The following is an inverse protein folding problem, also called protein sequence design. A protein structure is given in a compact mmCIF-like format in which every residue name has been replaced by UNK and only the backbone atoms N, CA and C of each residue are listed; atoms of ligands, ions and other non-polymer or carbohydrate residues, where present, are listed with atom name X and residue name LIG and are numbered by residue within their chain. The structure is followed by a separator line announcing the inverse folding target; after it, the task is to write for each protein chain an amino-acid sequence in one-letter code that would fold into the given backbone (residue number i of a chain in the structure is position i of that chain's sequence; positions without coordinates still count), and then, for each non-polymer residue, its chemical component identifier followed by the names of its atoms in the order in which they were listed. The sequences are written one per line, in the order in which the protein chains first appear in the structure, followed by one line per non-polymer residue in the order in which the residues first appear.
data_IF_463957882892
#
_entry.id   IF_463957882892
#
_cell.length_a   1.000
_cell.length_b   1.000
_cell.length_c   1.000
_cell.angle_alpha   90.00
_cell.angle_beta   90.00
_cell.angle_gamma   90.00
#
_symmetry.space_group_name_H-M   'P 1'
#
loop_
_entity.id
_entity.type
_entity.pdbx_description
1 polymer ?
#
# COMPACT_ATOMS: atom_id res chain seq x y z
N UNK A 1 32.16 3.10 -13.91
CA UNK A 1 31.30 4.12 -13.59
C UNK A 1 29.66 4.01 -14.42
N UNK A 2 30.19 4.11 -15.98
CA UNK A 2 28.70 3.73 -16.80
C UNK A 2 28.73 2.21 -16.77
N UNK A 3 29.47 1.18 -16.69
CA UNK A 3 29.42 0.09 -16.41
C UNK A 3 28.59 -0.77 -15.76
N UNK A 4 28.95 -0.32 -14.18
CA UNK A 4 28.74 -0.37 -13.00
C UNK A 4 27.24 -0.13 -12.21
N UNK A 5 27.18 0.87 -13.03
CA UNK A 5 25.59 1.78 -13.20
C UNK A 5 24.40 0.97 -13.61
N UNK A 6 25.07 0.18 -15.10
CA UNK A 6 24.12 -0.34 -15.87
C UNK A 6 23.82 -1.88 -14.85
N UNK A 7 25.05 -2.69 -14.41
CA UNK A 7 24.76 -3.15 -13.65
C UNK A 7 24.14 -3.67 -12.48
N UNK A 8 24.36 -2.24 -11.67
CA UNK A 8 23.10 -2.32 -10.90
C UNK A 8 21.16 -2.08 -10.95
N UNK A 9 21.43 -1.18 -12.26
CA UNK A 9 19.74 -1.44 -13.05
C UNK A 9 19.37 -2.74 -13.71
N UNK A 10 20.32 -3.76 -13.72
CA UNK A 10 20.14 -5.13 -14.14
C UNK A 10 19.70 -5.90 -12.93
N UNK A 11 20.52 -5.29 -11.79
CA UNK A 11 19.96 -6.60 -10.40
C UNK A 11 18.91 -5.95 -10.28
N UNK A 12 18.21 -4.31 -9.99
CA UNK A 12 17.23 -3.96 -9.54
C UNK A 12 16.31 -4.86 -10.37
N UNK A 13 16.16 -4.78 -11.75
CA UNK A 13 14.98 -5.55 -12.46
C UNK A 13 14.47 -6.69 -12.30
N UNK A 14 15.94 -7.60 -12.22
CA UNK A 14 15.90 -8.81 -11.49
C UNK A 14 14.77 -9.24 -10.13
N UNK A 15 15.58 -8.41 -9.43
CA UNK A 15 15.36 -8.38 -8.05
C UNK A 15 12.94 -8.20 -8.12
N UNK A 16 12.99 -6.86 -8.67
CA UNK A 16 11.45 -6.67 -8.79
C UNK A 16 10.66 -7.70 -9.69
N UNK A 17 11.23 -8.21 -10.42
CA UNK A 17 10.72 -9.55 -11.24
C UNK A 17 10.70 -10.82 -10.30
N UNK A 18 10.92 -11.13 -9.57
CA UNK A 18 11.91 -12.13 -8.34
C UNK A 18 10.50 -11.70 -7.33
N UNK A 19 10.36 -10.12 -7.21
CA UNK A 19 9.33 -9.64 -5.66
C UNK A 19 7.73 -10.05 -6.52
N UNK A 20 7.79 -9.32 -8.01
CA UNK A 20 6.43 -9.68 -8.91
C UNK A 20 5.81 -11.13 -8.59
N UNK A 21 6.85 -12.24 -9.20
CA UNK A 21 7.00 -13.74 -8.83
C UNK A 21 6.44 -14.46 -7.23
N UNK A 22 7.21 -13.66 -6.25
CA UNK A 22 6.23 -14.27 -5.10
C UNK A 22 5.61 -13.49 -4.66
N UNK A 23 4.46 -12.78 -5.25
CA UNK A 23 3.29 -12.00 -4.74
C UNK A 23 2.45 -12.95 -5.97
N UNK A 24 2.65 -12.82 -6.84
CA UNK A 24 1.75 -14.28 -7.69
C UNK A 24 1.37 -15.02 -7.41
N UNK A 25 2.55 -16.03 -6.44
CA UNK A 25 2.12 -16.99 -5.86
C UNK A 25 1.50 -17.16 -4.63
N UNK A 26 1.53 -15.73 -4.06
CA UNK A 26 1.13 -15.86 -2.43
C UNK A 26 -0.62 -15.71 -2.61
N UNK A 27 -1.49 -15.74 -1.84
CA UNK A 27 -3.02 -15.84 -1.47
C UNK A 27 -2.91 -14.69 -1.41
N UNK A 28 -2.53 -13.87 -0.87
CA UNK A 28 -2.38 -12.32 -0.01
C UNK A 28 -1.91 -11.15 -1.16
N UNK A 29 -0.95 -12.14 -2.09
CA UNK A 29 -1.11 -11.25 -3.29
C UNK A 29 -2.02 -11.01 -4.06
N UNK A 30 -2.45 -12.49 -4.30
CA UNK A 30 -3.83 -12.80 -5.56
C UNK A 30 -4.63 -12.27 -5.12
N UNK A 31 -5.06 -11.75 -3.69
CA UNK A 31 -6.27 -10.99 -3.18
C UNK A 31 -5.76 -9.48 -3.23
N UNK A 32 -4.94 -9.16 -2.90
CA UNK A 32 -4.37 -7.78 -3.34
C UNK A 32 -4.32 -7.03 -4.73
N UNK A 33 -3.90 -7.88 -5.78
CA UNK A 33 -4.08 -7.48 -6.89
C UNK A 33 -5.45 -7.71 -7.55
N UNK A 34 -6.11 -8.12 -6.76
CA UNK A 34 -7.89 -8.57 -7.47
C UNK A 34 -8.35 -7.51 -6.85
N UNK A 35 -7.84 -6.06 -6.30
CA UNK A 35 -8.71 -4.99 -6.10
C UNK A 35 -7.74 -4.29 -7.22
N UNK A 36 -8.14 -3.56 -8.46
CA UNK A 36 -7.67 -2.47 -8.96
C UNK A 36 -7.82 -1.10 -8.60
N UNK A 37 -7.04 -0.46 -8.21
CA UNK A 37 -5.66 -0.44 -8.97
C UNK A 37 -3.82 -0.91 -8.86
N UNK A 38 -4.18 -1.32 -7.52
CA UNK A 38 -3.05 -2.53 -7.16
C UNK A 38 -2.40 -3.08 -8.19
N UNK A 39 -1.18 -2.81 -8.06
CA UNK A 39 -0.34 -3.93 -9.42
C UNK A 39 0.83 -4.93 -8.26
N UNK A 40 1.38 -5.89 -8.79
CA UNK A 40 2.73 -6.65 -8.44
C UNK A 40 2.88 -5.82 -6.72
N UNK A 41 3.72 -5.06 -7.23
CA UNK A 41 4.84 -4.11 -6.56
C UNK A 41 3.94 -3.80 -5.61
N UNK A 42 3.03 -2.93 -5.92
CA UNK A 42 2.16 -2.44 -4.77
C UNK A 42 1.90 -2.86 -3.62
N UNK A 43 1.01 -4.70 -4.55
CA UNK A 43 1.03 -5.33 -3.14
C UNK A 43 2.15 -6.11 -2.53
N UNK A 44 3.33 -6.04 -2.93
CA UNK A 44 4.20 -6.83 -2.26
C UNK A 44 4.55 -6.05 -0.88
N UNK A 45 4.63 -4.50 -1.60
CA UNK A 45 4.78 -3.47 -0.63
C UNK A 45 3.97 -3.19 0.37
N UNK A 46 2.63 -3.45 0.01
CA UNK A 46 1.81 -3.60 1.37
C UNK A 46 1.85 -5.02 2.76
N UNK A 47 2.28 -5.88 1.53
CA UNK A 47 2.52 -7.36 2.03
C UNK A 47 3.99 -7.15 3.45
N UNK A 48 4.95 -6.50 2.70
CA UNK A 48 6.11 -6.37 3.28
C UNK A 48 5.87 -5.06 4.55
N UNK A 49 5.22 -4.33 4.56
CA UNK A 49 4.49 -3.00 5.31
C UNK A 49 3.78 -3.60 6.96
N UNK A 50 2.74 -4.50 6.42
CA UNK A 50 1.74 -5.28 7.21
C UNK A 50 2.98 -6.53 7.75
N UNK A 51 3.96 -7.18 7.06
CA UNK A 51 4.51 -8.03 7.69
C UNK A 51 3.11 -9.57 7.92
N UNK A 52 2.09 -9.83 8.65
CA UNK A 52 1.62 -10.57 8.79
C UNK A 52 -0.05 -9.74 9.07
N UNK A 53 -0.83 -10.13 8.73
CA UNK A 53 -1.98 -9.73 8.62
C UNK A 53 -3.47 -10.19 10.45
N UNK A 54 -2.39 -11.33 10.79
CA UNK A 54 -2.49 -11.54 12.02
C UNK A 54 -2.37 -10.88 13.30
N UNK A 55 -1.47 -9.67 12.72
CA UNK A 55 -0.56 -9.05 13.86
C UNK A 55 -1.79 -7.64 14.04
N UNK A 56 -2.90 -7.69 13.68
CA UNK A 56 -4.05 -7.09 13.10
C UNK A 56 -5.38 -7.98 14.08
N UNK A 57 -5.45 -7.56 15.25
CA UNK A 57 -7.41 -7.56 15.58
C UNK A 57 -8.45 -7.88 14.91
N UNK A 58 -8.60 -6.56 14.27
CA UNK A 58 -9.57 -6.60 13.18
C UNK A 58 -9.69 -6.25 11.98
N UNK A 59 -9.98 -6.11 11.14
CA UNK A 59 -10.13 -4.74 10.02
C UNK A 59 -10.16 -4.05 10.25
N UNK A 60 -10.95 -3.30 11.05
CA UNK A 60 -11.04 -1.48 11.76
C UNK A 60 -9.54 -1.06 11.44
N UNK A 61 -8.80 -2.07 12.66
CA UNK A 61 -6.99 -1.58 13.26
C UNK A 61 -5.99 -1.65 12.30
N UNK A 62 -6.61 -2.16 10.86
CA UNK A 62 -5.70 -2.44 9.74
C UNK A 62 -6.36 -1.10 9.02
N UNK A 63 -7.18 -0.76 9.09
CA UNK A 63 -7.96 0.59 8.43
C UNK A 63 -7.18 1.65 8.55
N UNK A 64 -7.29 1.98 10.33
CA UNK A 64 -6.21 2.74 10.79
C UNK A 64 -5.12 2.64 10.51
N UNK A 65 -4.43 1.45 10.44
CA UNK A 65 -2.78 1.49 10.26
C UNK A 65 -2.62 1.88 8.60
N UNK A 66 -3.68 1.89 7.62
CA UNK A 66 -3.37 2.68 6.23
C UNK A 66 -3.31 4.22 6.82
N UNK A 67 -3.98 4.61 7.92
CA UNK A 67 -4.14 5.87 8.08
C UNK A 67 -4.81 6.79 6.86
N UNK A 68 -5.78 6.56 6.08
CA UNK A 68 -6.86 6.94 5.21
C UNK A 68 -8.06 7.02 5.55
N UNK A 69 -8.11 6.47 6.84
CA UNK A 69 -9.53 5.90 7.08
C UNK A 69 -10.23 6.81 8.23
N UNK A 70 -11.24 7.91 7.88
CA UNK A 70 -11.83 9.02 8.25
C UNK A 70 -11.81 8.26 9.53
N UNK A 71 -11.83 9.22 10.82
CA UNK A 71 -12.03 9.26 12.31
C UNK A 71 -13.18 9.49 12.58
N UNK A 72 -14.17 9.03 13.43
CA UNK A 72 -15.38 9.71 13.67
C UNK A 72 -15.13 10.80 14.98
N UNK A 73 -15.05 11.35 15.76
CA UNK A 73 -14.71 12.72 17.00
C UNK A 73 -16.52 12.66 17.05
N UNK A 74 -16.99 12.00 18.15
CA UNK A 74 -18.54 12.86 18.91
C UNK A 74 -17.74 13.40 20.61
N UNK A 75 -18.13 14.53 20.39
CA UNK A 75 -18.13 15.17 22.08
C UNK A 75 -19.40 15.68 22.66
N UNK A 76 -20.20 14.58 22.43
CA UNK A 76 -21.73 14.63 23.29
C UNK A 76 -22.73 15.72 22.23
N UNK A 77 -22.25 16.70 21.82
CA UNK A 77 -22.71 17.65 21.20
C UNK A 77 -22.95 18.49 19.77
N UNK A 78 -21.47 17.30 19.09
CA UNK A 78 -20.96 17.76 17.99
C UNK A 78 -20.72 16.05 17.20
N UNK A 79 -21.25 16.08 16.00
CA UNK A 79 -20.78 15.06 14.90
C UNK A 79 -19.60 15.01 14.10
N UNK A 80 -18.69 15.16 14.48
CA UNK A 80 -17.29 15.20 13.27
C UNK A 80 -17.03 14.05 13.01
N UNK A 81 -16.77 13.39 11.73
CA UNK A 81 -16.63 12.33 10.62
C UNK A 81 -15.43 12.84 10.11
N UNK A 82 -15.09 14.05 9.92
CA UNK A 82 -13.86 14.40 8.88
C UNK A 82 -12.71 14.28 9.09
N UNK A 83 -12.17 14.21 10.11
CA UNK A 83 -10.87 14.23 10.39
C UNK A 83 -10.13 12.59 10.32
N UNK A 84 -8.99 12.53 9.08
CA UNK A 84 -8.28 11.10 8.99
C UNK A 84 -7.53 10.78 10.29
N UNK A 85 -7.27 9.81 10.31
CA UNK A 85 -6.72 8.97 11.47
C UNK A 85 -5.25 9.75 11.82
N UNK A 86 -5.14 10.12 13.02
CA UNK A 86 -3.46 10.83 13.11
C UNK A 86 -2.66 10.09 13.45
N UNK A 87 -3.01 8.38 13.51
CA UNK A 87 -2.11 7.40 13.52
C UNK A 87 -1.98 6.37 12.22
N UNK A 88 -1.21 6.54 12.05
CA UNK A 88 -0.96 5.39 10.54
C UNK A 88 0.52 5.37 10.06
N UNK A 89 0.51 4.39 9.02
CA UNK A 89 2.15 4.26 8.83
C UNK A 89 2.24 5.20 7.89
N UNK A 90 3.42 6.14 7.91
CA UNK A 90 3.78 7.13 6.79
C UNK A 90 4.04 6.41 5.67
N UNK A 91 4.19 5.22 5.34
CA UNK A 91 4.87 4.44 4.01
C UNK A 91 3.52 4.02 4.13
N UNK A 92 2.62 3.59 4.25
CA UNK A 92 1.11 3.20 3.77
C UNK A 92 0.35 4.39 3.48
N UNK A 93 0.77 5.54 4.55
CA UNK A 93 -0.01 6.88 3.63
C UNK A 93 0.59 6.98 2.13
N UNK A 94 1.47 7.38 2.52
CA UNK A 94 2.17 7.45 0.78
C UNK A 94 1.66 6.43 -0.27
N UNK A 95 1.86 5.02 0.14
CA UNK A 95 1.46 4.15 -0.97
C UNK A 95 0.28 4.05 -1.33
N UNK A 96 -0.55 4.43 -0.71
CA UNK A 96 -2.02 4.91 -0.73
C UNK A 96 -2.37 6.00 -1.67
N UNK A 97 -1.35 7.50 -1.48
CA UNK A 97 -1.57 8.77 -2.14
C UNK A 97 -0.71 8.04 -3.79
N UNK A 98 0.29 7.36 -3.92
CA UNK A 98 0.90 7.11 -5.47
C UNK A 98 -0.05 6.46 -5.74
N UNK A 99 -0.89 5.72 -5.61
CA UNK A 99 -1.65 4.95 -6.06
C UNK A 99 -2.60 5.49 -6.56
N UNK A 100 -3.21 5.94 -6.16
CA UNK A 100 -4.45 6.85 -6.26
C UNK A 100 -4.25 8.15 -7.51
N UNK A 101 -3.28 8.40 -6.96
CA UNK A 101 -2.42 9.60 -8.08
C UNK A 101 -1.94 9.36 -9.49
N UNK A 102 -1.41 7.81 -9.52
CA UNK A 102 -1.30 6.78 -10.63
C UNK A 102 -2.12 6.39 -11.11
N UNK A 103 -3.61 6.26 -10.59
CA UNK A 103 -4.82 5.39 -10.85
C UNK A 103 -5.67 7.08 -11.90
N UNK A 104 -5.99 8.03 -10.81
CA UNK A 104 -6.62 9.50 -11.80
C UNK A 104 -5.53 9.78 -13.10
N UNK A 105 -4.11 10.08 -12.83
CA UNK A 105 -3.59 10.17 -14.16
C UNK A 105 -3.77 9.05 -15.41
N UNK A 106 -4.13 8.10 -15.09
CA UNK A 106 -4.93 6.67 -16.26
C UNK A 106 -6.10 7.32 -16.69
N UNK A 107 -6.67 7.56 -15.77
CA UNK A 107 -8.14 8.08 -16.34
C UNK A 107 -8.46 9.42 -16.96
N UNK A 108 -7.37 9.86 -17.12
CA UNK A 108 -7.05 11.20 -17.85
C UNK A 108 -6.73 11.46 -19.00
N UNK A 109 -5.97 10.05 -19.16
CA UNK A 109 -5.61 9.90 -20.55
C UNK A 109 -6.95 8.92 -21.43
#
# INVERSE_FOLDING_TARGET
MIKELKLIADHLEQLDAEICRGVEQSREGQILTSIPPLGPLQAAAIIASIGSIANFRNAAALKAYFGWAPTITQSGTTYNATALTPGGSRLMKKTMYFELSNRIRKISQ
#
